data_IF_755971300916
#
_entry.id   IF_755971300916
#
_cell.length_a   1.000
_cell.length_b   1.000
_cell.length_c   1.000
_cell.angle_alpha   90.00
_cell.angle_beta   90.00
_cell.angle_gamma   90.00
#
_symmetry.space_group_name_H-M   'P 1'
#
loop_
_entity.id
_entity.type
_entity.pdbx_description
1 polymer ?
#
# COMPACT_ATOMS: atom_id res chain seq x y z
N UNK A 1 7.78 -1.20 17.84
CA UNK A 1 7.91 -0.25 16.94
C UNK A 1 8.53 1.02 17.25
N UNK A 2 9.91 0.73 18.04
CA UNK A 2 11.09 2.31 18.38
C UNK A 2 11.76 2.50 16.85
N UNK A 3 12.12 0.76 16.48
CA UNK A 3 12.86 1.33 15.41
C UNK A 3 12.60 1.97 14.24
N UNK A 4 11.34 2.17 13.81
CA UNK A 4 10.71 3.13 12.28
C UNK A 4 10.90 4.69 13.14
N UNK A 5 10.60 4.91 14.55
CA UNK A 5 10.36 6.46 15.03
C UNK A 5 11.68 7.01 14.17
N UNK A 6 13.22 6.49 14.23
CA UNK A 6 14.17 7.49 13.82
C UNK A 6 14.49 7.34 12.10
N UNK A 7 13.29 6.69 11.83
CA UNK A 7 13.73 6.79 10.21
C UNK A 7 13.10 8.08 9.91
N UNK A 8 11.96 8.36 10.42
CA UNK A 8 10.82 9.28 10.00
C UNK A 8 11.10 10.60 10.57
N UNK A 9 12.77 10.80 11.58
CA UNK A 9 12.76 12.06 12.21
C UNK A 9 12.91 13.69 11.40
N UNK A 10 11.76 14.48 11.50
CA UNK A 10 12.06 15.62 11.26
C UNK A 10 12.03 16.17 9.82
N UNK A 11 10.45 15.56 8.89
CA UNK A 11 10.14 16.56 7.91
C UNK A 11 9.36 15.84 7.07
N UNK A 12 8.36 14.86 7.81
CA UNK A 12 7.33 14.46 6.76
C UNK A 12 5.83 15.25 7.44
N UNK A 13 5.04 15.23 6.28
CA UNK A 13 3.72 15.94 6.03
C UNK A 13 2.84 15.14 7.18
N UNK A 14 2.04 15.72 7.71
CA UNK A 14 1.18 15.41 8.95
C UNK A 14 0.36 13.74 8.20
N UNK A 15 -0.18 14.06 6.70
CA UNK A 15 -0.79 12.86 6.51
C UNK A 15 -0.01 11.60 5.76
N UNK A 16 1.73 11.71 5.78
CA UNK A 16 2.36 10.56 5.15
C UNK A 16 1.66 9.54 5.69
N UNK A 17 1.06 8.56 4.65
CA UNK A 17 0.70 6.93 4.95
C UNK A 17 1.77 5.80 4.75
N UNK A 18 2.43 5.33 6.06
CA UNK A 18 2.74 4.04 5.15
C UNK A 18 2.60 2.89 4.98
N UNK A 19 2.40 2.68 3.99
CA UNK A 19 1.47 1.40 3.08
C UNK A 19 1.97 0.28 3.69
N UNK A 20 2.93 -0.27 3.80
CA UNK A 20 4.12 -1.62 3.66
C UNK A 20 4.93 -1.14 4.88
N UNK A 21 5.20 -2.31 5.61
CA UNK A 21 6.60 -1.92 6.77
C UNK A 21 7.68 -3.21 5.57
N UNK A 22 7.07 -3.49 4.65
CA UNK A 22 8.51 -4.81 4.09
C UNK A 22 8.41 -4.61 2.37
N UNK A 23 8.85 -5.38 1.65
CA UNK A 23 9.16 -5.54 0.18
C UNK A 23 9.04 -6.55 -0.14
N UNK A 24 7.94 -6.82 -1.08
CA UNK A 24 7.33 -8.46 -1.87
C UNK A 24 7.22 -9.03 -1.18
N UNK A 25 6.74 -9.09 -0.03
CA UNK A 25 6.38 -10.33 0.91
C UNK A 25 5.08 -10.87 0.21
N UNK A 26 5.06 -12.19 1.26
CA UNK A 26 3.83 -13.38 0.32
C UNK A 26 2.90 -12.86 0.78
N UNK A 27 1.63 -12.99 -0.02
CA UNK A 27 0.27 -13.17 0.39
C UNK A 27 -0.12 -14.43 0.87
N UNK A 28 -1.09 -14.33 2.09
CA UNK A 28 -2.11 -15.33 2.45
C UNK A 28 -3.41 -14.72 1.83
N UNK A 29 -4.08 -15.21 0.89
CA UNK A 29 -3.90 -16.75 0.27
C UNK A 29 -2.56 -16.25 -0.75
N UNK A 30 -1.86 -17.34 -1.36
CA UNK A 30 -0.98 -16.29 -2.03
C UNK A 30 -1.50 -16.31 -3.78
N UNK A 31 -0.61 -14.99 -4.57
CA UNK A 31 -1.38 -14.35 -5.94
C UNK A 31 -0.85 -15.65 -6.84
N UNK A 32 -2.45 -15.75 -7.72
CA UNK A 32 -2.21 -16.82 -8.47
C UNK A 32 -1.64 -16.02 -9.84
N UNK A 33 -0.99 -14.47 -9.81
CA UNK A 33 -0.56 -13.99 -11.07
C UNK A 33 0.54 -13.04 -10.77
N UNK A 34 1.89 -13.05 -11.32
CA UNK A 34 2.05 -11.80 -10.71
C UNK A 34 2.20 -10.78 -10.69
N UNK A 35 2.71 -9.92 -9.70
CA UNK A 35 2.12 -8.28 -9.42
C UNK A 35 2.20 -7.34 -10.74
N UNK A 36 1.03 -7.02 -11.31
CA UNK A 36 1.27 -5.82 -12.36
C UNK A 36 2.22 -4.62 -11.99
N UNK A 37 1.86 -4.62 -10.57
CA UNK A 37 3.52 -3.35 -9.93
C UNK A 37 4.32 -4.15 -9.18
N UNK A 38 5.60 -4.14 -9.43
CA UNK A 38 6.51 -4.99 -8.34
C UNK A 38 7.18 -3.72 -7.38
N UNK A 39 6.71 -2.23 -7.45
CA UNK A 39 7.69 -1.44 -7.05
C UNK A 39 6.10 -0.31 -6.01
N UNK A 40 5.14 0.21 -6.45
CA UNK A 40 4.29 0.47 -6.00
C UNK A 40 3.45 -0.55 -5.37
N UNK A 41 2.80 0.75 -4.04
CA UNK A 41 2.39 -0.76 -3.14
C UNK A 41 0.69 -0.71 -2.94
N UNK A 42 0.12 -1.79 -2.64
CA UNK A 42 -1.09 -1.91 -2.81
C UNK A 42 -1.92 -2.23 -4.32
N UNK A 43 -1.77 -1.32 -5.22
CA UNK A 43 -2.59 -1.52 -6.61
C UNK A 43 -1.91 -2.70 -7.20
N UNK A 44 -0.55 -2.89 -7.40
CA UNK A 44 0.03 -4.16 -8.24
C UNK A 44 -0.54 -5.18 -7.93
N UNK A 45 -1.12 -5.66 -6.82
CA UNK A 45 -1.40 -6.45 -5.67
C UNK A 45 -2.32 -7.42 -6.14
N UNK A 46 -3.45 -6.17 -6.56
CA UNK A 46 -5.32 -6.71 -6.51
C UNK A 46 -5.22 -7.78 -8.01
N UNK A 47 -5.66 -8.59 -7.88
CA UNK A 47 -6.25 -10.09 -8.54
C UNK A 47 -8.02 -10.45 -8.39
N UNK A 48 -8.29 -10.52 -9.50
CA UNK A 48 -9.09 -11.26 -9.30
C UNK A 48 -9.44 -12.65 -9.97
N UNK A 49 -10.74 -13.86 -10.30
CA UNK A 49 -10.09 -14.56 -10.77
C UNK A 49 -9.87 -14.80 -12.33
N UNK A 50 -10.14 -13.63 -13.20
CA UNK A 50 -9.50 -13.70 -14.16
C UNK A 50 -7.76 -12.97 -14.75
N UNK A 51 -7.42 -12.65 -13.62
CA UNK A 51 -6.14 -11.92 -13.73
C UNK A 51 -5.88 -10.48 -13.09
N UNK A 52 -4.91 -9.65 -13.51
CA UNK A 52 -4.54 -8.73 -12.40
C UNK A 52 -5.63 -7.65 -12.86
N UNK A 53 -5.96 -6.50 -12.35
CA UNK A 53 -7.12 -5.34 -11.88
C UNK A 53 -5.68 -4.25 -12.21
N UNK A 54 -6.15 -4.07 -13.43
CA UNK A 54 -4.44 -2.70 -13.97
C UNK A 54 -4.97 -1.45 -13.76
N UNK A 55 -4.10 -0.59 -13.75
CA UNK A 55 -4.63 0.62 -13.31
C UNK A 55 -5.96 1.48 -13.98
N UNK A 56 -6.32 0.99 -15.01
CA UNK A 56 -6.84 1.74 -16.35
C UNK A 56 -9.03 0.91 -16.04
N UNK A 57 -8.01 -0.22 -15.35
CA UNK A 57 -10.00 -1.09 -15.32
C UNK A 57 -10.38 -1.08 -14.01
N UNK A 58 -10.02 0.18 -13.56
CA UNK A 58 -10.99 0.21 -11.91
C UNK A 58 -10.41 1.46 -11.61
N UNK A 59 -11.44 2.36 -10.73
CA UNK A 59 -11.04 3.32 -9.94
C UNK A 59 -11.10 2.97 -8.28
N UNK A 60 -10.61 3.66 -7.55
CA UNK A 60 -11.09 4.11 -6.43
C UNK A 60 -10.36 5.45 -5.45
N UNK A 61 -10.89 5.55 -4.09
CA UNK A 61 -10.51 6.81 -3.64
C UNK A 61 -10.22 6.76 -2.43
N UNK A 62 -9.22 7.52 -1.91
CA UNK A 62 -9.00 7.16 -0.50
C UNK A 62 -9.40 8.60 0.45
N UNK A 63 -9.95 8.95 0.98
CA UNK A 63 -10.48 9.17 2.28
C UNK A 63 -10.27 9.62 3.93
N UNK A 64 -9.64 10.92 4.12
CA UNK A 64 -9.53 11.03 5.43
C UNK A 64 -11.04 10.91 6.27
N UNK A 65 -11.66 10.50 7.03
CA UNK A 65 -12.60 10.38 7.41
C UNK A 65 -13.16 11.36 8.95
N UNK A 66 -11.79 11.36 9.41
CA UNK A 66 -11.79 12.21 10.70
C UNK A 66 -10.49 12.39 11.01
N UNK A 67 -10.20 13.12 11.58
CA UNK A 67 -8.56 13.81 12.09
C UNK A 67 -8.32 14.75 13.24
N UNK A 68 -7.81 14.44 14.36
CA UNK A 68 -7.83 14.57 15.62
C UNK A 68 -6.31 15.22 15.64
N UNK A 69 -6.22 16.35 16.22
CA UNK A 69 -4.43 16.26 16.98
C UNK A 69 -5.29 16.11 18.86
N UNK A 70 -4.35 15.52 19.42
CA UNK A 70 -4.52 15.44 20.81
C UNK A 70 -4.12 17.02 21.32
#
# INVERSE_FOLDING_TARGET
FPEYSDFYFGGIDYFRLVFNEDIQSEFTPRKNFIRSDPVDNQRGELEWDGGNLYYDSWKYEFKILKFSEE
#
